data_IF_206673888477
#
_entry.id   IF_206673888477
#
_cell.length_a   1.000
_cell.length_b   1.000
_cell.length_c   1.000
_cell.angle_alpha   90.00
_cell.angle_beta   90.00
_cell.angle_gamma   90.00
#
_symmetry.space_group_name_H-M   'P 1'
#
loop_
_entity.id
_entity.type
_entity.pdbx_description
1 polymer ?
#
# COMPACT_ATOMS: atom_id res chain seq x y z
N UNK A 1 -27.56 -25.16 -15.27
CA UNK A 1 -26.19 -25.29 -15.67
C UNK A 1 -25.46 -24.49 -14.91
N UNK A 2 -25.49 -23.23 -14.48
CA UNK A 2 -25.11 -21.93 -13.59
C UNK A 2 -24.37 -22.29 -12.55
N UNK A 3 -25.49 -23.53 -11.46
CA UNK A 3 -25.31 -23.66 -10.57
C UNK A 3 -24.16 -25.10 -10.40
N UNK A 4 -24.28 -25.70 -11.25
CA UNK A 4 -23.53 -27.69 -10.94
C UNK A 4 -21.99 -26.46 -11.45
N UNK A 5 -21.54 -25.50 -12.14
CA UNK A 5 -20.40 -25.38 -12.74
C UNK A 5 -19.95 -24.25 -11.23
N UNK A 6 -20.73 -23.81 -10.63
CA UNK A 6 -20.31 -23.18 -9.42
C UNK A 6 -20.04 -24.15 -8.61
N UNK A 7 -20.67 -25.27 -8.36
CA UNK A 7 -20.67 -25.88 -7.49
C UNK A 7 -19.15 -27.20 -7.50
N UNK A 8 -18.79 -27.46 -8.57
CA UNK A 8 -17.65 -28.06 -8.99
C UNK A 8 -16.76 -27.22 -8.95
N UNK A 9 -16.51 -25.65 -9.08
CA UNK A 9 -15.16 -24.51 -8.68
C UNK A 9 -15.67 -24.77 -7.27
N UNK A 10 -16.88 -24.36 -6.54
CA UNK A 10 -16.75 -24.41 -4.80
C UNK A 10 -15.46 -26.17 -4.13
N UNK A 11 -15.81 -26.89 -5.14
CA UNK A 11 -15.19 -28.36 -4.43
C UNK A 11 -13.73 -28.13 -4.82
N UNK A 12 -13.18 -27.66 -5.70
CA UNK A 12 -12.17 -27.79 -6.55
C UNK A 12 -11.36 -27.08 -5.79
N UNK A 13 -11.57 -25.72 -5.34
CA UNK A 13 -11.52 -24.90 -4.56
C UNK A 13 -10.76 -25.46 -3.05
N UNK A 14 -11.84 -25.77 -2.38
CA UNK A 14 -11.70 -26.33 -1.34
C UNK A 14 -10.48 -27.42 -0.98
N UNK A 15 -10.63 -28.19 -2.37
CA UNK A 15 -9.57 -29.53 -2.32
C UNK A 15 -8.13 -29.09 -2.47
N UNK A 16 -8.18 -27.93 -3.15
CA UNK A 16 -6.82 -26.93 -3.12
C UNK A 16 -6.28 -26.50 -1.90
N UNK A 17 -7.01 -26.08 -1.08
CA UNK A 17 -6.88 -25.22 -0.10
C UNK A 17 -6.45 -26.83 0.91
N UNK A 18 -7.61 -27.48 0.96
CA UNK A 18 -6.77 -28.50 1.94
C UNK A 18 -5.66 -29.18 1.58
N UNK A 19 -5.31 -29.31 0.40
CA UNK A 19 -4.22 -29.88 -0.68
C UNK A 19 -2.95 -29.24 -0.08
N UNK A 20 -2.92 -27.77 -0.29
CA UNK A 20 -2.09 -26.69 0.54
C UNK A 20 -1.80 -26.57 1.71
N UNK A 21 -2.90 -26.61 2.49
CA UNK A 21 -2.95 -26.85 4.36
C UNK A 21 -2.22 -28.12 4.22
N UNK A 22 -2.42 -29.23 4.14
CA UNK A 22 -1.41 -30.37 4.27
C UNK A 22 -0.08 -30.14 3.98
N UNK A 23 0.08 -29.75 2.86
CA UNK A 23 1.47 -29.64 2.56
C UNK A 23 2.61 -28.77 3.25
N UNK A 24 1.91 -27.61 3.54
CA UNK A 24 2.61 -27.11 4.90
C UNK A 24 2.17 -26.53 6.37
N UNK A 25 1.63 -27.61 6.39
CA UNK A 25 1.27 -27.81 7.98
C UNK A 25 2.24 -28.30 8.91
N UNK A 26 3.69 -28.57 8.41
CA UNK A 26 4.97 -28.90 9.48
C UNK A 26 5.25 -27.64 9.91
N UNK A 27 5.05 -26.59 8.91
CA UNK A 27 5.56 -24.99 9.05
C UNK A 27 4.08 -24.04 9.63
N UNK A 28 2.91 -24.45 9.26
CA UNK A 28 1.86 -24.00 10.50
C UNK A 28 2.32 -24.34 11.71
N UNK A 29 2.53 -25.47 12.29
CA UNK A 29 2.59 -25.87 13.53
C UNK A 29 3.58 -25.21 14.02
N UNK A 30 5.10 -24.89 13.34
CA UNK A 30 6.19 -24.63 13.82
C UNK A 30 5.64 -23.05 14.13
N UNK A 31 5.04 -22.30 12.96
CA UNK A 31 4.52 -20.78 12.93
C UNK A 31 3.37 -20.62 14.14
N UNK A 32 2.66 -21.09 15.23
CA UNK A 32 1.98 -21.49 15.63
C UNK A 32 2.49 -20.66 17.27
N UNK A 33 4.47 -20.74 17.50
CA UNK A 33 5.32 -19.91 18.24
C UNK A 33 4.69 -18.60 18.08
N UNK A 34 4.55 -17.85 16.77
CA UNK A 34 3.80 -16.38 16.63
C UNK A 34 2.76 -16.03 17.13
N UNK A 35 1.96 -16.79 17.53
CA UNK A 35 0.65 -16.42 18.14
C UNK A 35 0.26 -15.65 19.03
N UNK A 36 1.44 -15.31 20.16
CA UNK A 36 1.45 -14.45 21.03
C UNK A 36 1.69 -12.80 20.01
N UNK A 37 2.40 -12.95 19.22
CA UNK A 37 2.74 -11.86 18.53
C UNK A 37 1.70 -11.27 17.35
N UNK A 38 0.74 -12.39 16.77
CA UNK A 38 0.11 -12.08 15.93
C UNK A 38 -1.22 -11.63 16.41
N UNK A 39 -1.59 -12.10 17.75
CA UNK A 39 -2.64 -11.69 18.35
C UNK A 39 -2.43 -10.10 18.99
N UNK A 40 -1.53 -9.72 19.91
CA UNK A 40 -1.04 -7.94 19.93
C UNK A 40 -1.34 -7.59 18.50
N UNK A 41 -0.53 -7.65 17.51
CA UNK A 41 -0.64 -7.11 16.43
C UNK A 41 -2.15 -7.31 15.80
N UNK A 42 -2.68 -8.28 15.87
CA UNK A 42 -4.47 -8.10 15.03
C UNK A 42 -4.27 -9.03 13.68
N UNK A 43 -3.63 -10.15 13.52
CA UNK A 43 -3.10 -10.34 12.77
C UNK A 43 -3.53 -12.03 12.75
N UNK A 44 -3.52 -12.86 11.55
CA UNK A 44 -3.43 -13.83 11.24
C UNK A 44 -2.74 -14.65 10.13
N UNK A 45 -2.69 -15.80 10.17
CA UNK A 45 -1.81 -16.71 9.46
C UNK A 45 -2.60 -16.83 8.20
N UNK A 46 -2.55 -16.05 6.94
CA UNK A 46 -3.10 -16.64 5.41
C UNK A 46 -2.17 -17.71 4.36
N UNK A 47 -2.67 -18.04 4.38
CA UNK A 47 -2.37 -19.14 3.11
C UNK A 47 -2.39 -19.47 2.05
N UNK A 48 -2.26 -19.06 1.06
CA UNK A 48 -2.67 -18.97 -0.37
C UNK A 48 -1.45 -19.68 -1.63
N UNK A 49 -2.26 -19.79 -2.68
CA UNK A 49 -2.00 -20.09 -3.72
C UNK A 49 -1.44 -19.32 -4.67
N UNK A 50 -0.16 -18.65 -5.03
CA UNK A 50 0.15 -17.90 -6.03
C UNK A 50 1.52 -18.72 -7.13
N UNK A 51 1.40 -18.25 -8.41
CA UNK A 51 2.23 -18.68 -9.32
C UNK A 51 3.06 -20.10 -8.93
N UNK A 52 2.05 -20.58 -8.50
CA UNK A 52 2.85 -22.35 -8.00
C UNK A 52 3.23 -22.60 -6.95
N UNK A 53 3.70 -21.10 -6.34
CA UNK A 53 3.83 -21.09 -4.70
C UNK A 53 3.22 -21.33 -3.67
N UNK A 54 3.26 -22.16 -2.84
CA UNK A 54 2.91 -21.71 -1.56
C UNK A 54 2.90 -20.33 -0.40
N UNK A 55 1.98 -19.67 -0.52
CA UNK A 55 2.21 -18.05 -0.49
C UNK A 55 1.60 -18.04 1.56
N UNK A 56 2.47 -17.56 2.15
CA UNK A 56 2.35 -17.72 3.82
C UNK A 56 2.24 -15.98 4.24
N UNK A 57 1.11 -15.87 4.15
CA UNK A 57 0.94 -14.35 4.45
C UNK A 57 0.35 -13.81 5.91
N UNK A 58 0.59 -12.62 6.74
CA UNK A 58 0.09 -12.28 7.81
C UNK A 58 -1.06 -11.20 7.78
N UNK A 59 -2.37 -11.52 8.08
CA UNK A 59 -3.33 -10.58 7.44
C UNK A 59 -3.98 -10.26 8.67
N UNK A 60 -4.89 -9.16 8.77
CA UNK A 60 -6.13 -9.10 9.59
C UNK A 60 -7.21 -8.80 7.97
N UNK A 61 -7.79 -9.38 7.45
CA UNK A 61 -8.57 -9.07 6.46
C UNK A 61 -9.65 -8.36 6.89
N UNK A 62 -10.28 -8.83 8.25
CA UNK A 62 -11.77 -7.35 8.62
C UNK A 62 -11.08 -5.93 8.87
N UNK A 63 -9.98 -6.00 9.30
CA UNK A 63 -9.15 -4.52 8.98
C UNK A 63 -8.86 -3.73 8.01
N UNK A 64 -8.11 -4.98 6.92
CA UNK A 64 -7.64 -4.76 5.72
C UNK A 64 -5.89 -4.39 6.06
N UNK A 65 -5.28 -5.21 7.13
CA UNK A 65 -4.26 -5.08 7.70
C UNK A 65 -3.48 -6.11 7.22
N UNK A 66 -1.69 -6.13 7.36
CA UNK A 66 -1.35 -6.96 6.90
C UNK A 66 -0.11 -6.42 7.00
N UNK A 67 0.85 -7.69 7.58
CA UNK A 67 2.04 -7.70 8.08
C UNK A 67 3.27 -7.23 6.47
N UNK A 68 4.31 -6.63 6.35
CA UNK A 68 5.12 -7.07 5.11
C UNK A 68 6.11 -7.71 4.98
N UNK A 69 5.66 -8.68 5.82
CA UNK A 69 6.81 -10.30 5.74
C UNK A 69 5.84 -10.86 5.14
N UNK A 70 6.07 -12.06 3.90
CA UNK A 70 5.49 -13.10 2.92
C UNK A 70 6.53 -14.05 3.08
N UNK A 71 5.86 -15.16 3.12
CA UNK A 71 6.81 -16.46 3.15
C UNK A 71 6.13 -16.78 1.83
N UNK A 72 7.28 -17.35 1.08
CA UNK A 72 7.52 -18.09 0.57
C UNK A 72 7.73 -19.73 -0.35
N UNK A 73 7.28 -20.67 -0.22
CA UNK A 73 7.36 -21.91 -0.11
C UNK A 73 7.68 -22.11 -1.15
N UNK A 74 8.31 -23.42 -1.96
CA UNK A 74 7.95 -23.50 -3.45
C UNK A 74 7.11 -24.72 -3.86
N UNK A 75 6.44 -24.41 -5.21
CA UNK A 75 5.39 -25.22 -5.36
C UNK A 75 5.31 -26.62 -5.06
N UNK A 76 3.95 -27.44 -4.56
CA UNK A 76 4.27 -29.00 -4.79
C UNK A 76 4.19 -29.42 -6.03
N UNK A 77 5.23 -30.10 -5.87
CA UNK A 77 5.25 -31.05 -6.88
C UNK A 77 5.04 -32.08 -7.24
N UNK A 78 3.75 -32.38 -7.89
CA UNK A 78 2.86 -33.14 -7.68
C UNK A 78 3.12 -34.97 -7.39
N UNK A 79 4.51 -35.12 -8.01
CA UNK A 79 4.77 -36.77 -7.59
C UNK A 79 5.55 -36.78 -6.73
N UNK A 80 5.92 -35.79 -5.51
CA UNK A 80 6.34 -36.03 -4.65
C UNK A 80 5.95 -35.51 -3.38
N UNK A 81 5.89 -36.42 -2.86
CA UNK A 81 5.38 -36.68 -0.83
C UNK A 81 6.46 -35.71 0.02
N UNK A 82 7.34 -35.09 -0.47
CA UNK A 82 8.03 -33.93 0.15
C UNK A 82 7.24 -32.70 0.31
N UNK A 83 7.01 -32.48 2.08
CA UNK A 83 6.45 -31.32 2.88
C UNK A 83 7.70 -30.51 2.37
N UNK A 84 6.60 -29.21 2.24
CA UNK A 84 7.15 -27.20 2.39
C UNK A 84 8.71 -27.46 3.90
N UNK A 85 9.62 -27.25 3.74
CA UNK A 85 10.63 -26.66 3.92
C UNK A 85 11.52 -25.49 4.28
N UNK A 86 11.91 -25.24 5.42
CA UNK A 86 12.41 -23.52 5.01
C UNK A 86 13.68 -23.44 4.41
N UNK A 87 14.39 -24.42 3.77
CA UNK A 87 15.80 -24.42 3.07
C UNK A 87 14.94 -24.13 1.74
N UNK A 88 13.99 -24.09 1.13
CA UNK A 88 13.23 -23.90 0.48
C UNK A 88 11.94 -22.74 0.47
N UNK A 89 12.60 -21.92 1.69
CA UNK A 89 11.40 -20.60 1.44
C UNK A 89 12.21 -19.48 1.29
N UNK A 90 11.32 -18.44 0.94
CA UNK A 90 11.92 -17.00 0.74
C UNK A 90 10.94 -16.34 1.74
N UNK A 91 11.53 -15.51 2.25
CA UNK A 91 11.27 -14.49 2.88
C UNK A 91 11.23 -13.40 2.46
N UNK A 92 10.01 -12.52 2.20
CA UNK A 92 10.04 -11.15 1.15
C UNK A 92 9.78 -10.27 2.56
N UNK A 93 9.97 -8.90 2.65
CA UNK A 93 10.36 -8.57 3.70
C UNK A 93 10.06 -7.44 3.00
N UNK A 94 8.50 -6.10 2.89
CA UNK A 94 8.55 -5.01 2.29
C UNK A 94 9.01 -4.28 3.69
N UNK A 95 9.86 -3.10 3.20
CA UNK A 95 9.89 -1.97 4.11
C UNK A 95 8.96 -0.67 3.84
N UNK A 96 8.28 -0.37 5.21
CA UNK A 96 6.83 0.78 4.61
C UNK A 96 7.56 2.14 5.60
N UNK A 97 8.04 3.11 4.33
CA UNK A 97 8.12 4.40 5.10
C UNK A 97 6.75 5.20 5.37
N UNK A 98 6.58 5.37 6.48
CA UNK A 98 5.32 6.36 6.86
C UNK A 98 5.33 8.22 6.01
N UNK A 99 5.18 8.32 5.00
CA UNK A 99 5.37 9.53 4.63
C UNK A 99 3.81 10.67 5.09
N UNK A 100 3.89 11.99 5.65
CA UNK A 100 3.26 12.49 5.66
C UNK A 100 2.75 13.47 4.20
N UNK A 101 1.56 13.51 4.75
CA UNK A 101 1.03 14.19 3.33
C UNK A 101 0.18 15.69 3.11
N UNK A 102 -0.05 15.88 3.94
CA UNK A 102 -0.86 17.05 4.45
C UNK A 102 -0.73 17.83 6.15
N UNK A 103 -0.74 18.90 6.07
CA UNK A 103 -0.94 19.55 7.65
C UNK A 103 -1.96 18.83 8.42
N UNK A 104 -2.76 18.12 7.47
CA UNK A 104 -3.92 17.93 8.58
C UNK A 104 -4.00 16.02 8.94
N UNK A 105 -2.88 15.83 9.09
CA UNK A 105 -2.67 14.24 9.62
C UNK A 105 -2.86 13.15 8.50
N UNK A 106 -2.78 13.48 7.03
CA UNK A 106 -2.62 12.51 5.95
C UNK A 106 -1.59 11.65 5.51
N UNK A 107 -1.66 10.54 5.45
CA UNK A 107 -0.12 9.46 5.48
C UNK A 107 -0.30 9.04 4.23
N UNK A 108 1.02 8.57 3.82
CA UNK A 108 1.15 7.50 2.79
C UNK A 108 2.27 6.82 2.52
N UNK A 109 1.97 5.22 2.57
CA UNK A 109 2.99 4.26 2.96
C UNK A 109 3.88 3.63 1.51
N UNK A 110 4.77 4.39 1.83
CA UNK A 110 6.22 4.16 1.04
C UNK A 110 6.09 2.82 1.25
N UNK A 111 6.34 1.89 0.30
CA UNK A 111 7.39 0.30 0.58
C UNK A 111 7.93 0.82 -0.93
N UNK A 112 9.46 0.51 0.17
CA UNK A 112 10.76 1.00 -0.51
C UNK A 112 11.38 -0.38 0.19
N UNK A 113 12.62 -0.50 -0.67
CA UNK A 113 14.02 -1.39 -0.49
C UNK A 113 13.06 -3.03 -0.13
N UNK A 114 12.53 -3.52 -1.06
CA UNK A 114 11.74 -5.33 -0.91
C UNK A 114 13.20 -5.79 -0.43
N UNK A 115 13.44 -6.43 0.48
CA UNK A 115 14.18 -7.49 1.07
C UNK A 115 13.89 -9.04 0.96
N UNK A 116 14.52 -9.68 0.26
CA UNK A 116 14.62 -10.83 -0.22
C UNK A 116 15.27 -11.59 0.63
N UNK A 117 15.26 -12.70 1.62
CA UNK A 117 15.88 -13.49 2.49
C UNK A 117 15.79 -14.82 1.98
N UNK A 118 16.54 -15.57 1.61
CA UNK A 118 16.77 -17.51 1.33
C UNK A 118 16.92 -17.75 2.52
N UNK A 119 15.93 -18.42 3.15
CA UNK A 119 15.66 -18.98 4.78
C UNK A 119 16.44 -20.32 4.70
N UNK A 120 17.18 -21.20 3.60
CA UNK A 120 18.47 -21.79 3.45
C UNK A 120 19.63 -21.57 3.84
N UNK A 121 19.88 -19.95 4.14
CA UNK A 121 21.56 -19.94 4.87
C UNK A 121 20.85 -19.44 6.06
N UNK A 122 19.58 -19.53 6.96
CA UNK A 122 19.37 -19.73 8.46
C UNK A 122 19.29 -20.84 8.72
N UNK A 123 20.25 -20.83 10.34
CA UNK A 123 19.73 -22.24 10.90
C UNK A 123 18.55 -22.17 11.08
N UNK A 124 17.45 -23.51 11.10
CA UNK A 124 16.08 -23.83 11.18
C UNK A 124 15.69 -23.25 12.55
N UNK A 125 16.44 -23.10 13.59
CA UNK A 125 16.26 -22.63 15.02
C UNK A 125 16.20 -21.26 15.40
N UNK A 126 16.37 -20.50 14.11
CA UNK A 126 16.66 -18.67 14.23
C UNK A 126 15.39 -18.53 13.59
N UNK A 127 15.06 -19.09 12.88
CA UNK A 127 14.00 -18.47 11.51
C UNK A 127 12.60 -17.93 12.68
N UNK A 128 12.02 -18.93 13.91
CA UNK A 128 11.14 -18.22 14.37
C UNK A 128 11.35 -17.72 14.98
N UNK A 129 12.20 -17.11 16.30
CA UNK A 129 12.79 -15.87 16.54
C UNK A 129 13.13 -14.63 15.93
N UNK A 130 13.66 -14.66 14.78
CA UNK A 130 13.77 -13.77 13.71
C UNK A 130 12.40 -12.98 12.88
N UNK A 131 11.19 -14.24 12.40
CA UNK A 131 9.91 -13.61 12.28
C UNK A 131 9.25 -12.63 13.44
N UNK A 132 9.82 -13.37 15.08
CA UNK A 132 9.03 -12.50 16.28
C UNK A 132 9.95 -10.93 16.60
N UNK A 133 11.08 -11.11 15.74
CA UNK A 133 11.83 -9.55 15.58
C UNK A 133 11.48 -8.77 14.73
N UNK A 134 11.15 -9.44 12.84
CA UNK A 134 10.68 -8.55 12.21
C UNK A 134 9.32 -8.40 12.11
N UNK A 135 8.44 -9.08 13.13
CA UNK A 135 6.80 -8.80 12.80
C UNK A 135 6.05 -7.61 13.67
N UNK A 136 6.81 -6.93 14.75
CA UNK A 136 6.41 -5.76 14.93
C UNK A 136 7.08 -4.71 14.70
N UNK A 137 8.22 -4.68 14.27
CA UNK A 137 8.91 -3.94 13.64
C UNK A 137 8.51 -3.00 12.66
N UNK A 138 8.15 -4.27 11.36
CA UNK A 138 6.88 -3.87 10.38
C UNK A 138 5.65 -4.23 10.03
N UNK A 139 4.74 -3.90 11.24
CA UNK A 139 3.64 -4.51 10.62
C UNK A 139 3.04 -2.73 10.14
N UNK A 140 2.90 -2.75 9.18
CA UNK A 140 2.25 -2.01 8.18
C UNK A 140 1.48 -2.40 7.40
N UNK A 141 0.09 -3.02 6.83
CA UNK A 141 -0.88 -2.18 5.70
C UNK A 141 -1.68 -1.73 6.95
N UNK A 142 -2.37 -0.59 6.90
CA UNK A 142 -4.02 0.30 7.85
C UNK A 142 -4.51 -0.14 6.56
N UNK A 143 -5.04 -0.63 5.13
CA UNK A 143 -6.13 -0.31 4.86
C UNK A 143 -7.16 0.54 5.30
N UNK A 144 -6.92 2.01 5.54
CA UNK A 144 -7.72 2.68 6.14
C UNK A 144 -8.65 2.25 6.99
N UNK A 145 -8.05 2.72 8.07
CA UNK A 145 -9.17 2.99 9.31
C UNK A 145 -9.35 4.50 9.11
N UNK A 146 -9.99 5.39 8.30
CA UNK A 146 -10.40 6.88 8.39
C UNK A 146 -10.16 7.29 7.09
N UNK A 147 -10.30 8.77 7.04
CA UNK A 147 -9.86 9.36 5.47
C UNK A 147 -8.07 10.26 5.72
N UNK A 148 -7.64 9.54 6.28
CA UNK A 148 -6.38 10.20 6.46
C UNK A 148 -5.46 9.27 5.63
N UNK A 149 -5.19 8.26 4.80
CA UNK A 149 -4.28 7.72 4.35
C UNK A 149 -4.92 7.92 2.88
N UNK A 150 -3.75 7.86 1.92
CA UNK A 150 -3.71 8.44 0.35
C UNK A 150 -2.76 7.55 -0.29
N UNK A 151 -3.58 6.85 -1.31
CA UNK A 151 -3.03 5.41 -2.36
C UNK A 151 -2.13 6.08 -3.17
N UNK A 152 -2.27 7.60 -3.49
CA UNK A 152 -1.79 8.57 -4.74
C UNK A 152 -0.05 8.95 -4.40
N UNK A 153 0.93 7.97 -4.86
CA UNK A 153 2.18 8.55 -4.45
C UNK A 153 2.91 10.16 -4.94
N UNK A 154 1.72 10.19 -6.35
CA UNK A 154 2.11 11.50 -6.46
C UNK A 154 1.69 13.06 -5.80
N UNK A 155 0.92 12.63 -4.96
CA UNK A 155 0.39 13.16 -3.86
C UNK A 155 1.75 13.34 -3.11
N UNK A 156 1.77 12.37 -2.50
CA UNK A 156 2.38 12.05 -1.38
C UNK A 156 4.31 12.55 -1.84
N UNK A 157 4.54 12.98 -2.86
CA UNK A 157 6.13 13.49 -2.95
C UNK A 157 5.75 14.58 -3.13
N UNK A 158 4.65 15.49 -3.61
CA UNK A 158 4.20 16.61 -4.41
C UNK A 158 3.68 17.45 -2.82
N UNK A 159 3.97 17.25 -1.39
CA UNK A 159 3.20 17.86 -0.68
C UNK A 159 4.22 18.85 -0.25
N UNK A 160 5.65 18.19 0.50
CA UNK A 160 7.00 19.11 0.55
C UNK A 160 6.52 20.26 -0.77
N UNK A 161 7.26 19.79 -1.43
CA UNK A 161 7.44 20.55 -2.17
C UNK A 161 6.45 22.12 -2.32
N UNK A 162 5.31 21.64 -2.06
CA UNK A 162 4.13 22.65 -2.19
C UNK A 162 4.48 23.34 -0.74
N UNK A 163 4.31 22.77 0.01
CA UNK A 163 4.79 23.35 1.33
C UNK A 163 5.45 24.41 1.23
N UNK A 164 6.78 24.12 0.54
CA UNK A 164 8.00 24.93 0.48
C UNK A 164 7.36 26.19 -0.54
N UNK A 165 6.83 26.24 -1.61
CA UNK A 165 6.45 26.89 -2.10
C UNK A 165 6.31 27.92 -1.45
N UNK A 166 4.86 27.62 -0.16
CA UNK A 166 3.40 28.18 -0.28
C UNK A 166 4.05 29.01 1.17
N UNK A 167 5.44 28.54 1.81
CA UNK A 167 5.97 28.93 3.16
C UNK A 167 6.93 30.28 1.90
N UNK A 168 7.29 29.90 1.50
CA UNK A 168 7.95 31.15 0.88
C UNK A 168 7.64 32.64 0.78
N UNK A 169 6.00 32.06 0.29
CA UNK A 169 5.00 33.38 -0.45
C UNK A 169 4.14 33.68 0.64
N UNK A 170 4.03 33.07 1.85
CA UNK A 170 2.99 33.14 2.93
C UNK A 170 1.66 32.91 2.60
N UNK A 171 1.84 31.70 1.95
CA UNK A 171 0.25 30.99 1.73
C UNK A 171 0.00 30.17 3.00
N UNK A 172 -1.79 29.91 3.30
CA UNK A 172 -1.98 29.01 4.40
C UNK A 172 -1.57 27.45 4.03
N UNK A 173 -1.93 26.96 5.22
CA UNK A 173 -1.80 25.35 5.36
C UNK A 173 -2.48 24.85 4.14
N UNK A 174 -1.91 23.47 3.92
CA UNK A 174 -1.86 22.24 2.78
C UNK A 174 -2.55 21.11 3.57
N UNK A 175 -3.85 21.30 3.39
CA UNK A 175 -4.72 20.08 3.85
C UNK A 175 -4.93 18.97 2.81
N UNK A 176 -4.84 18.15 3.13
CA UNK A 176 -5.91 16.94 1.83
C UNK A 176 -7.11 16.93 2.08
N UNK A 177 -7.97 16.35 1.26
CA UNK A 177 -9.17 15.83 1.16
C UNK A 177 -9.60 15.01 0.38
N UNK A 178 -10.52 13.96 0.33
CA UNK A 178 -11.12 13.19 -0.72
C UNK A 178 -12.24 13.39 -1.33
N UNK A 179 -12.67 13.40 -2.08
CA UNK A 179 -14.01 13.27 -2.85
C UNK A 179 -14.40 11.97 -3.73
N UNK A 180 -15.90 11.89 -3.56
CA UNK A 180 -16.32 10.78 -4.84
C UNK A 180 -16.75 11.55 -6.02
N UNK A 181 -16.03 10.81 -7.02
CA UNK A 181 -16.32 11.45 -8.25
C UNK A 181 -16.75 10.31 -9.12
N UNK A 182 -18.26 10.45 -10.03
CA UNK A 182 -18.77 9.40 -10.44
C UNK A 182 -17.85 8.65 -12.03
N UNK A 183 -16.75 9.41 -11.99
CA UNK A 183 -16.58 9.23 -13.22
C UNK A 183 -15.08 8.47 -13.07
N UNK A 184 -14.05 8.92 -12.16
CA UNK A 184 -13.25 8.69 -11.76
C UNK A 184 -12.75 8.17 -10.40
N UNK A 185 -13.75 7.69 -9.53
CA UNK A 185 -13.53 7.21 -8.24
C UNK A 185 -13.73 8.41 -7.18
N UNK A 186 -12.89 7.86 -6.41
CA UNK A 186 -12.63 8.67 -5.32
C UNK A 186 -10.99 10.02 -5.69
N UNK A 187 -11.10 11.28 -5.89
CA UNK A 187 -10.53 11.93 -6.40
C UNK A 187 -9.84 12.47 -4.72
N UNK A 188 -8.67 12.44 -4.83
CA UNK A 188 -7.58 12.94 -3.70
C UNK A 188 -7.15 14.41 -3.92
N UNK A 189 -7.01 15.41 -2.82
CA UNK A 189 -6.84 16.91 -3.34
C UNK A 189 -6.03 17.45 -2.46
N UNK A 190 -5.13 18.36 -2.72
CA UNK A 190 -4.25 19.27 -1.90
C UNK A 190 -5.03 20.58 -1.99
N UNK A 191 -5.97 21.17 -0.37
CA UNK A 191 -5.89 22.39 -0.66
C UNK A 191 -5.07 23.75 0.17
N UNK A 192 -5.35 24.73 -0.24
CA UNK A 192 -4.13 25.35 0.27
C UNK A 192 -4.84 26.76 -0.25
N UNK A 193 -4.33 27.94 0.44
CA UNK A 193 -4.62 29.47 0.36
C UNK A 193 -3.37 30.30 -0.19
N UNK A 194 -3.45 31.23 -0.69
CA UNK A 194 -2.30 31.90 -1.50
C UNK A 194 -2.43 32.88 -0.47
N UNK A 195 -1.86 33.78 -0.35
CA UNK A 195 -1.29 34.99 0.61
C UNK A 195 -2.06 36.12 0.31
N UNK A 196 -3.55 36.32 -0.66
CA UNK A 196 -4.22 36.89 -1.11
C UNK A 196 -5.81 36.48 -0.37
N UNK A 197 -5.77 34.82 0.32
CA UNK A 197 -7.01 34.08 0.61
C UNK A 197 -7.80 33.46 -0.49
N UNK A 198 -7.20 33.29 -1.91
CA UNK A 198 -7.46 32.68 -2.97
C UNK A 198 -7.56 31.18 -2.32
N UNK A 199 -8.42 30.72 -2.46
CA UNK A 199 -8.44 28.85 -2.72
C UNK A 199 -7.91 28.24 -3.81
N UNK A 200 -6.79 27.44 -3.65
CA UNK A 200 -6.53 26.44 -4.73
C UNK A 200 -6.81 24.86 -4.09
N UNK A 201 -7.25 24.41 -5.63
CA UNK A 201 -7.52 22.79 -5.29
C UNK A 201 -6.84 21.85 -5.73
N UNK A 202 -5.55 21.38 -5.96
CA UNK A 202 -4.65 20.28 -6.39
C UNK A 202 -5.12 19.37 -6.58
N UNK A 203 -6.23 19.04 -7.73
CA UNK A 203 -6.90 17.73 -7.76
C UNK A 203 -5.87 16.37 -8.49
N UNK A 204 -6.03 15.61 -7.99
CA UNK A 204 -5.41 14.14 -8.34
C UNK A 204 -6.48 12.98 -9.03
N UNK A 205 -6.13 12.55 -10.08
CA UNK A 205 -7.44 11.76 -10.62
C UNK A 205 -6.39 10.21 -10.18
N UNK A 206 -5.31 9.96 -10.60
CA UNK A 206 -4.69 8.97 -10.13
C UNK A 206 -2.91 9.39 -10.08
N UNK A 207 -2.25 8.69 -9.89
CA UNK A 207 -0.36 8.57 -9.98
C UNK A 207 0.11 9.34 -11.14
N UNK A 208 -1.10 9.56 -12.03
CA UNK A 208 -0.82 9.95 -13.48
C UNK A 208 -0.83 11.41 -13.74
N UNK A 209 -2.05 11.88 -13.27
CA UNK A 209 -2.64 13.34 -13.80
C UNK A 209 -3.09 14.28 -12.41
N UNK A 210 -2.49 15.44 -12.84
CA UNK A 210 -3.39 16.23 -11.84
C UNK A 210 -4.06 17.38 -12.50
N UNK A 211 -4.51 18.19 -11.42
CA UNK A 211 -5.63 19.33 -12.30
C UNK A 211 -5.72 20.45 -10.91
N UNK A 212 -5.02 21.80 -11.16
CA UNK A 212 -5.31 22.88 -10.64
C UNK A 212 -6.46 23.85 -10.74
N UNK A 213 -7.34 23.89 -9.74
CA UNK A 213 -8.59 24.67 -10.04
C UNK A 213 -8.59 25.73 -8.83
N UNK A 214 -9.42 27.07 -9.26
CA UNK A 214 -9.32 28.17 -8.37
C UNK A 214 -10.81 28.26 -8.95
N UNK A 215 -12.06 27.77 -7.74
CA UNK A 215 -13.26 27.98 -7.98
C UNK A 215 -13.73 27.37 -8.87
N UNK A 216 -13.44 26.43 -9.51
CA UNK A 216 -13.76 25.53 -10.23
C UNK A 216 -12.75 26.00 -11.50
N UNK A 217 -12.62 27.10 -12.06
CA UNK A 217 -11.63 27.34 -13.21
C UNK A 217 -10.34 26.70 -13.08
N UNK A 218 -9.82 25.38 -14.46
CA UNK A 218 -8.87 25.46 -14.53
C UNK A 218 -7.54 25.91 -14.92
N UNK A 219 -6.41 26.10 -14.21
CA UNK A 219 -5.42 26.81 -14.29
C UNK A 219 -4.70 25.92 -15.09
N UNK A 220 -4.28 24.82 -14.30
CA UNK A 220 -3.28 23.67 -15.71
C UNK A 220 -3.83 22.48 -15.19
N UNK A 221 -3.42 21.64 -16.04
CA UNK A 221 -4.17 20.34 -16.11
C UNK A 221 -2.69 19.43 -16.48
N UNK A 222 -2.65 18.44 -16.07
CA UNK A 222 -1.02 17.46 -16.95
C UNK A 222 -0.81 16.52 -16.33
N UNK A 223 0.72 15.97 -16.67
CA UNK A 223 0.94 14.54 -15.83
C UNK A 223 1.62 15.08 -14.72
N UNK A 224 1.40 14.22 -13.49
CA UNK A 224 2.15 14.26 -12.50
C UNK A 224 3.80 13.73 -12.13
N UNK A 225 3.86 13.03 -13.70
CA UNK A 225 5.32 12.78 -13.98
C UNK A 225 5.85 14.20 -14.04
N UNK A 226 5.69 15.41 -14.58
CA UNK A 226 6.16 16.54 -14.59
C UNK A 226 5.91 17.34 -13.74
N UNK A 227 6.76 17.29 -12.66
CA UNK A 227 6.10 17.49 -10.88
C UNK A 227 6.97 19.26 -11.29
N UNK A 228 7.85 19.26 -12.09
CA UNK A 228 8.31 21.19 -12.56
C UNK A 228 7.73 21.75 -13.02
N UNK A 229 6.99 21.11 -13.91
CA UNK A 229 5.78 21.70 -14.75
C UNK A 229 4.61 21.98 -14.34
N UNK A 230 4.19 21.56 -12.98
CA UNK A 230 3.10 21.75 -11.52
C UNK A 230 3.72 22.82 -11.14
N UNK A 231 4.33 22.38 -10.62
CA UNK A 231 5.73 23.32 -9.42
C UNK A 231 5.61 25.25 -10.38
N UNK A 232 5.98 25.17 -11.86
CA UNK A 232 6.42 25.87 -12.50
C UNK A 232 4.72 27.00 -12.64
N UNK A 233 3.70 26.33 -12.83
CA UNK A 233 2.22 26.59 -13.28
C UNK A 233 2.18 27.31 -11.43
N UNK A 234 1.76 26.83 -10.38
CA UNK A 234 1.65 26.98 -9.31
C UNK A 234 2.35 28.35 -8.75
N UNK A 235 3.98 28.65 -9.05
CA UNK A 235 4.49 29.77 -8.71
C UNK A 235 3.96 31.07 -9.95
N UNK A 236 3.47 30.53 -11.15
CA UNK A 236 3.08 31.68 -11.90
C UNK A 236 1.52 32.08 -12.00
N UNK A 237 0.77 30.94 -11.58
CA UNK A 237 0.08 31.57 -11.00
C UNK A 237 -0.61 32.41 -9.81
N UNK A 238 0.58 32.43 -8.79
CA UNK A 238 0.38 33.47 -7.59
C UNK A 238 1.13 34.79 -8.19
N UNK A 239 1.87 34.54 -8.89
CA UNK A 239 2.35 35.65 -9.63
C UNK A 239 1.94 36.76 -10.59
N UNK A 240 0.18 36.10 -10.66
CA UNK A 240 -0.78 36.15 -12.03
C UNK A 240 -0.60 36.03 -12.85
N UNK A 241 -0.01 35.17 -13.26
CA UNK A 241 0.94 35.07 -15.02
C UNK A 241 0.49 33.92 -15.39
N UNK A 242 -0.56 32.94 -15.01
CA UNK A 242 -1.15 31.77 -15.80
C UNK A 242 -2.71 32.01 -16.44
N UNK A 243 -2.84 31.88 -17.43
CA UNK A 243 -4.34 32.43 -18.11
C UNK A 243 -4.88 30.73 -17.90
N UNK A 244 -6.38 30.80 -17.44
CA UNK A 244 -7.19 29.74 -17.75
C UNK A 244 -7.16 29.42 -18.50
N UNK A 245 -6.86 27.65 -18.64
CA UNK A 245 -7.74 26.76 -20.08
C UNK A 245 -8.70 26.99 -20.16
N UNK A 246 -9.32 27.24 -21.36
CA UNK A 246 -10.56 27.40 -22.20
C UNK A 246 -10.81 25.94 -22.22
#
# INVERSE_FOLDING_TARGET
MPQLLTDIDTRISAKREADLETYIAPRLEELKALDPVLKELGLEVIVREVDKKVVVSFENPARDRASVITLHFDGKDKTRSANATWAKCIMDVDWAEILTVSDNGWTYNAFNYPEVHELREWPPKSIIPSLIEFLPQNAVVQKGDGPTHTRNFALAVLYEDLKEVLNEIGGGPVLAERRQDDVHGSVEMLVFTDADGREYHLEFFNDLEAVLRENGAVHTGGSTKDQEALKTSIRAIQAGSVPVLK
#
